data_IF_447740649057
#
_entry.id   IF_447740649057
#
_cell.length_a   1.000
_cell.length_b   1.000
_cell.length_c   1.000
_cell.angle_alpha   90.00
_cell.angle_beta   90.00
_cell.angle_gamma   90.00
#
_symmetry.space_group_name_H-M   'P 1'
#
loop_
_entity.id
_entity.type
_entity.pdbx_description
1 polymer ?
#
# COMPACT_ATOMS: atom_id res chain seq x y z
N UNK A 1 -14.18 -32.39 13.00
CA UNK A 1 -12.85 -32.95 13.69
C UNK A 1 -11.25 -32.64 12.96
N UNK A 2 -10.59 -31.61 13.64
CA UNK A 2 -9.48 -31.45 12.90
C UNK A 2 -8.71 -32.61 12.64
N UNK A 3 -8.00 -33.32 11.42
CA UNK A 3 -7.34 -34.40 11.47
C UNK A 3 -5.16 -34.32 12.01
N UNK A 4 -5.46 -35.55 12.64
CA UNK A 4 -4.02 -35.85 13.09
C UNK A 4 -2.87 -34.93 12.58
N UNK A 5 -3.23 -35.48 11.41
CA UNK A 5 -2.07 -34.81 10.22
C UNK A 5 -2.12 -32.81 10.22
N UNK A 6 -3.06 -32.40 9.90
CA UNK A 6 -3.49 -31.60 9.56
C UNK A 6 -3.18 -30.53 11.43
N UNK A 7 -3.25 -30.91 12.20
CA UNK A 7 -3.13 -30.40 13.46
C UNK A 7 -1.41 -30.39 13.84
N UNK A 8 -0.40 -31.88 12.93
CA UNK A 8 0.65 -32.04 12.80
C UNK A 8 1.41 -30.83 12.05
N UNK A 9 1.02 -30.38 10.93
CA UNK A 9 1.37 -29.37 10.15
C UNK A 9 0.94 -27.85 10.76
N UNK A 10 0.36 -27.88 11.16
CA UNK A 10 0.36 -25.76 12.27
C UNK A 10 0.97 -26.19 13.66
N UNK A 11 1.49 -27.26 14.00
CA UNK A 11 2.59 -27.46 15.24
C UNK A 11 3.73 -27.51 14.52
N UNK A 12 4.01 -27.65 12.99
CA UNK A 12 5.85 -27.19 12.49
C UNK A 12 5.53 -26.10 12.23
N UNK A 13 4.37 -25.61 11.99
CA UNK A 13 4.66 -23.94 11.41
C UNK A 13 4.88 -22.82 12.87
N UNK A 14 3.92 -23.39 14.20
CA UNK A 14 4.34 -22.17 15.02
C UNK A 14 5.93 -22.74 15.53
N UNK A 15 6.26 -24.14 15.43
CA UNK A 15 7.63 -24.25 15.66
C UNK A 15 8.64 -23.79 14.87
N UNK A 16 8.71 -22.92 13.83
CA UNK A 16 9.75 -22.97 12.88
C UNK A 16 9.22 -21.16 13.49
N UNK A 17 8.10 -20.27 14.09
CA UNK A 17 8.61 -18.89 14.78
C UNK A 17 9.60 -19.11 15.30
N UNK A 18 10.38 -19.99 16.46
CA UNK A 18 11.62 -20.57 17.04
C UNK A 18 12.54 -19.76 16.81
N UNK A 19 12.65 -20.17 15.24
CA UNK A 19 14.29 -20.11 14.08
C UNK A 19 13.85 -18.19 13.60
N UNK A 20 12.51 -17.32 13.41
CA UNK A 20 12.71 -16.15 13.54
C UNK A 20 13.58 -15.03 14.79
N UNK A 21 14.25 -13.94 13.85
CA UNK A 21 14.50 -13.00 14.83
C UNK A 21 14.20 -12.47 16.38
N UNK A 22 14.85 -12.22 17.38
CA UNK A 22 14.33 -11.50 18.47
C UNK A 22 13.19 -10.60 18.53
N UNK A 23 13.28 -9.82 17.14
CA UNK A 23 12.78 -8.45 16.90
C UNK A 23 11.23 -8.70 16.31
N UNK A 24 11.50 -10.19 15.54
CA UNK A 24 10.03 -10.34 14.64
C UNK A 24 8.47 -10.51 15.48
N UNK A 25 7.70 -10.49 14.84
CA UNK A 25 6.61 -10.97 15.44
C UNK A 25 6.55 -12.20 15.35
N UNK A 26 5.73 -12.85 16.58
CA UNK A 26 5.14 -13.86 16.14
C UNK A 26 3.43 -13.96 16.84
N UNK A 27 2.86 -15.26 16.04
CA UNK A 27 1.21 -15.47 16.49
C UNK A 27 0.94 -15.37 17.52
N UNK A 28 2.13 -15.94 18.31
CA UNK A 28 1.94 -16.87 19.66
C UNK A 28 1.83 -15.00 20.39
N UNK A 29 2.67 -14.45 20.36
CA UNK A 29 2.65 -13.06 21.01
C UNK A 29 1.76 -11.88 21.20
N UNK A 30 0.48 -12.40 19.83
CA UNK A 30 -0.54 -11.72 19.70
C UNK A 30 -1.58 -11.52 20.55
N UNK A 31 -2.26 -10.22 20.71
CA UNK A 31 -3.73 -10.53 21.66
C UNK A 31 -4.57 -10.84 20.88
N UNK A 32 -4.54 -11.25 18.77
CA UNK A 32 -5.33 -12.00 18.47
C UNK A 32 -6.42 -11.39 18.00
N UNK A 33 -7.68 -11.98 16.86
CA UNK A 33 -8.30 -11.57 16.13
C UNK A 33 -9.20 -10.43 16.99
N UNK A 34 -9.72 -9.36 16.48
CA UNK A 34 -11.23 -8.53 17.84
C UNK A 34 -12.20 -9.61 17.68
N UNK A 35 -12.67 -10.87 16.93
CA UNK A 35 -13.75 -11.30 16.41
C UNK A 35 -13.40 -13.07 16.87
N UNK A 36 -13.22 -13.48 17.66
CA UNK A 36 -12.87 -14.78 18.03
C UNK A 36 -13.18 -15.68 17.02
N UNK A 37 -12.24 -16.58 15.92
CA UNK A 37 -12.24 -17.02 15.20
C UNK A 37 -11.23 -19.05 15.75
N UNK A 38 -12.06 -19.76 15.47
CA UNK A 38 -10.65 -21.23 15.60
C UNK A 38 -9.84 -20.88 14.81
N UNK A 39 -9.04 -21.16 15.32
CA UNK A 39 -7.34 -21.47 14.65
C UNK A 39 -7.72 -22.50 13.20
N UNK A 40 -7.05 -22.35 12.10
CA UNK A 40 -7.03 -22.47 11.00
C UNK A 40 -6.06 -24.15 11.32
N UNK A 41 -6.45 -25.16 10.42
CA UNK A 41 -5.89 -26.31 11.00
C UNK A 41 -3.94 -26.52 9.89
N UNK A 42 -4.15 -25.39 9.38
CA UNK A 42 -3.21 -25.85 8.28
C UNK A 42 -2.10 -24.43 8.12
N UNK A 43 -2.83 -23.34 8.93
CA UNK A 43 -2.23 -21.89 8.39
C UNK A 43 -2.09 -21.02 9.89
N UNK A 44 -0.79 -20.50 9.80
CA UNK A 44 -0.87 -19.17 10.71
C UNK A 44 -1.56 -18.09 10.47
N UNK A 45 -2.02 -17.64 11.31
CA UNK A 45 -3.18 -16.39 11.51
C UNK A 45 -2.71 -15.51 10.33
N UNK A 46 -1.23 -15.06 9.59
CA UNK A 46 -0.83 -14.07 8.94
C UNK A 46 -1.12 -14.78 7.56
N UNK A 47 -0.94 -16.06 7.71
CA UNK A 47 -1.45 -16.69 5.96
C UNK A 47 -2.73 -16.58 5.80
N UNK A 48 -3.57 -17.13 6.89
CA UNK A 48 -5.08 -16.41 6.76
C UNK A 48 -5.58 -15.04 6.37
N UNK A 49 -4.64 -13.58 6.65
CA UNK A 49 -5.00 -12.56 6.07
C UNK A 49 -4.31 -12.27 4.92
N UNK A 50 -3.36 -12.73 4.68
CA UNK A 50 -2.91 -13.00 2.76
C UNK A 50 -4.43 -13.17 2.30
N UNK A 51 -4.12 -14.16 2.80
CA UNK A 51 -5.39 -15.24 1.53
C UNK A 51 -6.46 -14.23 1.96
N UNK A 52 -7.35 -14.04 2.65
CA UNK A 52 -8.37 -12.92 3.09
C UNK A 52 -7.94 -11.90 2.37
N UNK A 53 -7.41 -11.37 1.88
CA UNK A 53 -7.00 -9.95 1.31
C UNK A 53 -7.15 -10.31 -0.24
N UNK A 54 -6.21 -10.92 -0.28
CA UNK A 54 -6.07 -11.30 -2.15
C UNK A 54 -7.83 -11.66 -2.46
N UNK A 55 -8.62 -12.09 -1.96
CA UNK A 55 -9.56 -12.57 -2.61
C UNK A 55 -10.85 -11.32 -2.28
N UNK A 56 -10.35 -9.84 -1.63
CA UNK A 56 -11.09 -9.09 -1.48
C UNK A 56 -11.74 -8.43 -2.75
N UNK A 57 -12.91 -7.98 -3.17
CA UNK A 57 -13.63 -7.34 -4.90
C UNK A 57 -11.94 -5.66 -4.52
N UNK A 58 -11.91 -5.44 -3.62
CA UNK A 58 -11.08 -4.09 -3.18
C UNK A 58 -9.50 -4.37 -4.01
N UNK A 59 -9.25 -5.64 -3.94
CA UNK A 59 -7.48 -6.04 -4.20
C UNK A 59 -7.69 -6.74 -5.62
N UNK A 60 -8.91 -7.05 -6.27
CA UNK A 60 -9.30 -7.30 -7.74
C UNK A 60 -9.57 -5.82 -8.50
N UNK A 61 -9.62 -5.01 -8.02
CA UNK A 61 -9.88 -3.59 -8.60
C UNK A 61 -8.49 -2.71 -8.97
N UNK A 62 -7.45 -2.99 -8.01
CA UNK A 62 -5.67 -2.25 -8.18
C UNK A 62 -5.66 -2.79 -9.25
N UNK A 63 -5.94 -3.73 -10.35
CA UNK A 63 -5.70 -4.28 -11.70
C UNK A 63 -6.23 -2.91 -12.46
N UNK A 64 -6.89 -2.65 -12.10
CA UNK A 64 -7.82 -1.23 -13.22
C UNK A 64 -7.87 0.14 -12.27
N UNK A 65 -6.32 0.30 -11.82
CA UNK A 65 -6.34 1.80 -10.98
C UNK A 65 -4.94 2.05 -11.28
N UNK A 66 -4.54 2.86 -12.03
CA UNK A 66 -2.92 3.49 -12.12
C UNK A 66 -2.77 3.73 -10.81
N UNK A 67 -1.18 3.74 -10.99
CA UNK A 67 -0.50 4.44 -10.17
C UNK A 67 0.12 5.77 -9.87
N UNK A 68 0.94 6.51 -10.82
CA UNK A 68 0.78 7.72 -11.06
C UNK A 68 0.82 7.92 -12.64
N UNK A 69 0.88 7.40 -13.53
CA UNK A 69 0.36 7.80 -15.08
C UNK A 69 -0.61 7.74 -15.38
N UNK A 70 -1.73 8.29 -15.58
CA UNK A 70 -2.87 7.98 -16.43
C UNK A 70 -2.76 7.52 -17.97
N UNK A 71 -1.99 6.85 -18.04
CA UNK A 71 -1.99 6.70 -19.51
C UNK A 71 -3.15 5.69 -20.26
N UNK A 72 -4.00 5.83 -21.13
CA UNK A 72 -4.94 5.14 -21.56
C UNK A 72 -4.88 4.22 -22.29
N UNK A 73 -3.89 4.02 -23.01
CA UNK A 73 -3.24 3.18 -24.00
C UNK A 73 -1.77 2.44 -24.21
N UNK A 74 -1.29 2.38 -23.12
CA UNK A 74 -0.03 1.80 -22.34
C UNK A 74 -0.25 0.90 -21.44
N UNK A 75 0.14 -0.70 -22.28
CA UNK A 75 0.07 -1.37 -21.78
C UNK A 75 0.89 -2.08 -20.71
N UNK A 76 2.02 -0.95 -20.68
CA UNK A 76 3.16 -1.35 -19.49
C UNK A 76 3.04 -0.46 -18.66
N UNK A 77 2.47 0.29 -18.78
CA UNK A 77 2.11 1.49 -17.45
C UNK A 77 1.96 0.75 -15.90
N UNK A 78 2.50 1.26 -14.99
CA UNK A 78 2.35 0.34 -13.69
C UNK A 78 1.08 0.48 -13.06
N UNK A 79 0.38 -0.59 -12.59
CA UNK A 79 -1.17 -0.35 -12.17
C UNK A 79 -0.60 -0.80 -10.72
N UNK A 80 -1.42 -0.56 -10.09
CA UNK A 80 -1.32 -0.53 -8.33
C UNK A 80 -1.43 -1.91 -7.98
N UNK A 81 -1.92 -2.89 -9.22
CA UNK A 81 -1.76 -4.43 -8.42
C UNK A 81 -0.31 -4.73 -8.68
N UNK A 82 0.21 -4.28 -9.75
CA UNK A 82 2.04 -4.51 -9.79
C UNK A 82 2.62 -3.79 -9.20
N UNK A 83 2.39 -2.67 -8.93
CA UNK A 83 3.18 -1.99 -7.79
C UNK A 83 3.21 -2.54 -6.32
N UNK A 84 1.89 -2.81 -6.08
CA UNK A 84 1.77 -3.90 -4.85
C UNK A 84 2.14 -5.43 -5.12
N UNK A 85 2.56 -6.35 -5.95
CA UNK A 85 3.23 -7.14 -5.99
C UNK A 85 4.76 -7.13 -5.88
N UNK A 86 5.22 -6.03 -6.52
CA UNK A 86 6.38 -5.45 -5.96
C UNK A 86 7.06 -4.88 -4.57
N UNK A 87 6.17 -4.40 -4.14
CA UNK A 87 6.44 -3.75 -2.42
C UNK A 87 6.16 -5.33 -1.73
N UNK A 88 5.34 -6.53 -2.18
CA UNK A 88 5.24 -7.38 -1.42
C UNK A 88 6.91 -8.29 -1.45
N UNK A 89 7.30 -8.57 -2.93
CA UNK A 89 8.62 -8.91 -3.37
C UNK A 89 9.60 -8.76 -2.68
N UNK A 90 10.08 -6.95 -2.48
CA UNK A 90 11.06 -6.53 -1.61
C UNK A 90 10.48 -6.48 -0.54
N UNK A 91 9.55 -6.40 0.13
CA UNK A 91 9.34 -6.43 1.71
C UNK A 91 9.84 -7.76 1.96
N UNK A 92 9.64 -8.27 1.35
CA UNK A 92 10.08 -10.38 2.00
C UNK A 92 11.48 -10.73 1.73
N UNK A 93 11.76 -9.71 0.41
CA UNK A 93 13.30 -10.13 0.62
C UNK A 93 14.12 -9.81 1.72
N UNK A 94 13.55 -8.44 2.28
CA UNK A 94 14.30 -7.77 3.53
C UNK A 94 14.06 -8.32 4.41
N UNK A 95 12.34 -8.87 4.69
CA UNK A 95 11.99 -9.64 6.00
C UNK A 95 12.81 -10.98 6.28
N UNK A 96 12.71 -11.38 5.00
CA UNK A 96 13.72 -12.63 5.16
C UNK A 96 14.95 -12.84 5.55
N UNK A 97 15.77 -11.75 5.02
CA UNK A 97 17.44 -11.24 5.11
C UNK A 97 17.62 -11.47 6.57
N UNK A 98 16.62 -10.21 7.42
CA UNK A 98 16.51 -10.15 8.69
C UNK A 98 15.80 -11.04 9.49
N UNK A 99 15.44 -12.11 9.09
CA UNK A 99 14.70 -12.91 9.85
C UNK A 99 13.27 -12.52 10.71
N UNK A 100 12.94 -11.79 9.48
CA UNK A 100 11.34 -11.42 10.51
C UNK A 100 10.59 -12.16 9.87
N UNK A 101 9.09 -11.93 10.21
CA UNK A 101 8.06 -12.52 9.59
C UNK A 101 7.59 -12.64 8.25
N UNK A 102 7.76 -13.46 7.17
CA UNK A 102 7.25 -13.14 5.86
C UNK A 102 6.04 -12.61 5.95
N UNK A 103 5.30 -13.56 6.18
CA UNK A 103 3.60 -14.00 5.87
C UNK A 103 2.94 -12.55 7.09
N UNK A 104 3.60 -12.24 8.08
CA UNK A 104 2.89 -10.73 8.42
C UNK A 104 3.11 -9.63 7.63
N UNK A 105 4.57 -9.51 6.63
CA UNK A 105 4.76 -8.74 6.07
C UNK A 105 4.12 -9.05 4.69
N UNK A 106 3.95 -9.51 4.09
CA UNK A 106 2.84 -9.88 2.89
C UNK A 106 1.84 -9.62 2.65
N UNK A 107 1.05 -10.31 4.36
CA UNK A 107 -0.15 -9.48 4.46
C UNK A 107 -0.46 -7.72 4.82
N UNK A 108 0.68 -7.23 5.06
CA UNK A 108 0.25 -5.76 5.50
C UNK A 108 1.00 -5.37 4.07
N UNK A 109 1.48 -5.90 3.25
CA UNK A 109 2.18 -5.10 1.71
C UNK A 109 0.73 -5.91 0.81
N UNK A 110 0.08 -6.73 0.76
CA UNK A 110 -1.32 -6.93 -0.06
C UNK A 110 -1.75 -5.38 0.13
N UNK A 111 -2.38 -5.84 1.55
CA UNK A 111 -2.91 -4.76 2.33
C UNK A 111 -3.13 -3.40 2.04
N UNK A 112 -2.04 -2.60 1.72
CA UNK A 112 -1.41 -0.76 1.92
C UNK A 112 -2.23 -0.72 1.50
N UNK A 113 -2.78 -0.64 -0.20
CA UNK A 113 -3.15 0.38 -0.94
C UNK A 113 -4.63 -0.09 -1.57
N UNK A 114 -5.31 -0.75 -0.86
CA UNK A 114 -6.56 -1.28 -0.96
C UNK A 114 -7.41 0.03 -1.29
N UNK A 115 -7.56 1.00 -0.78
CA UNK A 115 -8.18 2.10 -0.30
C UNK A 115 -7.39 3.65 -1.28
N UNK A 116 -6.63 3.21 -1.97
CA UNK A 116 -6.63 3.81 -3.29
C UNK A 116 -7.95 4.85 -4.10
N UNK A 117 -8.24 5.52 -4.24
CA UNK A 117 -9.10 6.03 -5.48
C UNK A 117 -8.92 5.88 -6.48
N UNK A 118 -9.68 5.94 -7.98
CA UNK A 118 -9.37 6.40 -9.12
C UNK A 118 -8.66 7.15 -9.11
N UNK A 119 -7.94 7.21 -10.17
CA UNK A 119 -6.63 8.41 -11.01
C UNK A 119 -5.98 8.27 -9.65
N UNK A 120 -5.23 7.56 -8.74
CA UNK A 120 -4.48 7.95 -7.46
C UNK A 120 -4.08 8.90 -6.84
N UNK A 121 -3.45 9.50 -6.47
CA UNK A 121 -3.01 10.97 -5.84
C UNK A 121 -3.97 11.93 -6.18
N UNK A 122 -4.34 11.87 -7.27
CA UNK A 122 -5.32 13.56 -7.67
C UNK A 122 -6.53 13.05 -7.41
N UNK A 123 -7.67 11.70 -7.16
CA UNK A 123 -8.90 11.62 -6.52
C UNK A 123 -8.79 11.41 -4.82
N UNK A 124 -7.30 11.40 -4.23
CA UNK A 124 -7.04 11.24 -2.76
C UNK A 124 -7.40 12.80 -2.58
N UNK A 125 -6.43 13.55 -3.46
CA UNK A 125 -6.36 15.28 -2.56
C UNK A 125 -7.81 15.69 -2.94
N UNK A 126 -8.72 15.30 -4.55
CA UNK A 126 -10.25 15.60 -4.39
C UNK A 126 -10.97 15.37 -3.47
N UNK A 127 -11.23 13.98 -2.35
CA UNK A 127 -12.14 13.23 -1.78
C UNK A 127 -11.05 14.52 -0.17
N UNK A 128 -10.25 14.47 -0.38
CA UNK A 128 -9.07 15.06 0.89
C UNK A 128 -10.25 16.71 1.17
N UNK A 129 -10.07 17.32 -0.12
CA UNK A 129 -11.11 18.85 0.27
C UNK A 129 -12.75 18.34 0.09
N UNK A 130 -13.14 17.58 0.21
CA UNK A 130 -14.59 17.47 -0.20
C UNK A 130 -15.00 16.74 1.51
N UNK A 131 -14.29 16.00 1.58
CA UNK A 131 -14.96 15.45 3.19
C UNK A 131 -14.26 16.31 4.42
N UNK A 132 -15.05 16.64 5.25
CA UNK A 132 -14.94 16.94 6.51
C UNK A 132 -13.95 16.78 7.81
N UNK A 133 -13.99 15.60 7.36
CA UNK A 133 -12.41 14.85 7.95
C UNK A 133 -11.30 14.38 7.21
N UNK A 134 -11.76 15.02 5.96
CA UNK A 134 -10.63 14.88 4.83
C UNK A 134 -10.47 13.41 4.55
N UNK A 135 -9.64 13.14 3.55
CA UNK A 135 -9.58 11.67 2.87
C UNK A 135 -8.07 11.15 2.75
N UNK A 136 -7.79 9.52 3.33
CA UNK A 136 -6.38 9.71 3.16
C UNK A 136 -6.31 7.51 2.94
N UNK A 137 -5.74 7.24 1.60
CA UNK A 137 -5.88 6.18 0.86
C UNK A 137 -5.43 5.30 2.63
N UNK A 138 -4.63 5.10 3.36
CA UNK A 138 -4.22 4.06 4.29
C UNK A 138 -5.52 3.66 4.96
N UNK A 139 -6.06 5.17 5.49
CA UNK A 139 -7.25 4.85 5.85
C UNK A 139 -8.51 4.15 5.96
N UNK A 140 -8.28 4.52 4.16
CA UNK A 140 -9.78 3.80 3.74
C UNK A 140 -9.47 2.46 3.32
N UNK A 141 -7.80 2.21 3.33
CA UNK A 141 -7.68 0.91 3.04
C UNK A 141 -8.10 -0.46 4.69
N UNK A 142 -7.71 0.64 5.48
CA UNK A 142 -7.60 -0.46 6.66
C UNK A 142 -9.42 0.02 6.91
N UNK A 143 -10.02 0.75 6.96
CA UNK A 143 -12.04 0.85 6.65
C UNK A 143 -12.30 -0.03 5.44
N UNK A 144 -11.69 -0.61 4.28
CA UNK A 144 -12.08 -1.82 3.65
C UNK A 144 -11.86 -2.92 4.24
N UNK A 145 -10.56 -3.22 4.95
CA UNK A 145 -10.46 -4.23 5.52
C UNK A 145 -11.46 -4.79 6.97
N UNK A 146 -11.62 -4.04 7.74
CA UNK A 146 -12.48 -3.49 8.84
C UNK A 146 -13.48 -4.10 8.65
N UNK A 147 -14.80 -2.77 8.15
CA UNK A 147 -15.95 -2.70 7.92
C UNK A 147 -16.70 -2.81 6.16
N UNK A 148 -15.91 -2.80 5.18
CA UNK A 148 -16.62 -2.52 3.82
C UNK A 148 -16.43 -4.09 3.23
N UNK A 149 -15.48 -5.20 3.21
CA UNK A 149 -15.49 -6.12 2.43
C UNK A 149 -16.67 -6.98 3.49
N UNK A 150 -16.69 -8.29 2.50
CA UNK A 150 -17.89 -8.90 3.00
C UNK A 150 -19.00 -8.64 3.50
N UNK A 151 -19.42 -7.45 2.49
CA UNK A 151 -20.97 -6.70 3.30
C UNK A 151 -21.21 -5.93 4.69
N UNK A 152 -19.97 -5.61 5.00
CA UNK A 152 -20.30 -5.05 6.23
C UNK A 152 -19.92 -5.11 7.20
N UNK A 153 -19.10 -6.76 7.35
CA UNK A 153 -18.42 -7.23 8.37
C UNK A 153 -17.02 -7.10 8.23
N UNK A 154 -16.23 -6.54 7.06
CA UNK A 154 -14.90 -6.77 7.02
C UNK A 154 -14.26 -7.89 7.29
N UNK A 155 -13.13 -8.02 6.87
CA UNK A 155 -12.18 -9.61 7.42
C UNK A 155 -11.81 -9.89 8.07
N UNK A 156 -11.77 -9.37 9.32
CA UNK A 156 -11.31 -9.61 10.79
C UNK A 156 -9.81 -9.92 11.09
N UNK A 157 -9.06 -9.38 10.73
CA UNK A 157 -7.83 -9.51 10.34
C UNK A 157 -7.41 -9.41 11.78
N UNK A 158 -5.69 -9.36 11.73
CA UNK A 158 -5.03 -9.92 13.02
C UNK A 158 -4.63 -8.02 13.13
N UNK A 159 -4.58 -7.61 14.57
CA UNK A 159 -4.42 -6.19 14.88
C UNK A 159 -2.94 -5.81 14.42
N UNK A 160 -2.16 -6.57 14.44
CA UNK A 160 -0.39 -6.55 13.47
C UNK A 160 -0.92 -5.82 12.07
N UNK A 161 -1.23 -7.11 11.65
CA UNK A 161 -1.72 -6.54 10.14
C UNK A 161 -2.33 -5.23 9.72
N UNK A 162 -3.42 -4.91 9.96
CA UNK A 162 -4.19 -3.81 10.57
C UNK A 162 -3.10 -2.44 10.97
N UNK A 163 -2.39 -2.98 11.91
CA UNK A 163 -1.74 -1.68 12.31
C UNK A 163 -0.46 -1.58 10.86
N UNK A 164 0.05 -2.41 10.22
CA UNK A 164 0.70 -2.31 9.37
C UNK A 164 0.18 -1.50 7.95
N UNK A 165 -0.69 -1.90 7.58
CA UNK A 165 -1.78 -1.09 6.50
C UNK A 165 -2.14 0.21 6.76
N UNK A 166 -2.22 0.67 7.81
CA UNK A 166 -2.55 2.19 7.99
C UNK A 166 -1.38 2.92 8.38
N UNK A 167 -0.24 2.39 9.21
CA UNK A 167 0.71 3.02 9.50
C UNK A 167 2.20 3.22 8.14
N UNK A 168 1.77 2.10 7.10
CA UNK A 168 2.62 2.39 6.01
C UNK A 168 2.65 3.90 5.17
N UNK A 169 1.84 4.64 5.49
CA UNK A 169 2.04 6.10 4.77
C UNK A 169 3.01 6.80 5.68
N UNK A 170 3.04 8.02 4.40
CA UNK A 170 4.24 9.15 4.59
C UNK A 170 3.73 10.14 4.68
N UNK A 171 4.47 11.51 5.45
CA UNK A 171 4.22 12.71 4.99
C UNK A 171 5.22 12.89 3.72
N UNK A 172 5.22 13.94 2.85
CA UNK A 172 5.74 14.56 1.79
C UNK A 172 7.10 14.76 2.27
N UNK A 173 7.75 14.87 3.25
CA UNK A 173 8.95 15.54 3.93
C UNK A 173 10.11 14.48 3.65
N UNK A 174 9.94 13.54 3.87
CA UNK A 174 10.88 12.12 3.69
C UNK A 174 10.69 10.83 3.36
N UNK A 175 11.31 9.54 2.86
CA UNK A 175 10.83 8.90 2.78
C UNK A 175 10.96 7.47 3.82
N UNK A 176 10.99 8.32 5.17
CA UNK A 176 11.43 8.02 6.61
C UNK A 176 10.54 8.78 7.27
N UNK A 177 9.66 9.62 6.59
CA UNK A 177 8.72 10.70 7.77
C UNK A 177 7.80 9.47 8.04
N UNK A 178 7.19 9.75 9.85
CA UNK A 178 6.79 8.82 10.76
C UNK A 178 4.73 9.75 10.67
N UNK A 179 4.48 9.82 9.61
CA UNK A 179 3.19 10.78 9.20
C UNK A 179 2.11 10.43 10.01
N UNK A 180 2.11 8.69 9.92
CA UNK A 180 1.29 8.24 11.12
C UNK A 180 1.52 6.96 12.08
N UNK A 181 2.41 7.36 12.39
CA UNK A 181 3.53 6.58 13.62
C UNK A 181 4.53 6.02 13.20
N UNK A 182 5.20 5.11 13.61
CA UNK A 182 5.67 3.61 13.78
C UNK A 182 5.11 2.83 13.63
N UNK A 183 4.97 1.62 13.25
CA UNK A 183 4.52 0.39 12.97
C UNK A 183 4.90 -0.68 14.74
N UNK A 184 4.04 -1.13 15.73
CA UNK A 184 4.92 -1.82 16.40
C UNK A 184 6.08 -3.14 15.95
N UNK A 185 5.81 -3.26 14.79
CA UNK A 185 6.13 -4.45 14.35
C UNK A 185 7.52 -4.21 13.51
N UNK A 186 8.30 -4.68 13.36
CA UNK A 186 9.46 -4.67 12.56
C UNK A 186 9.15 -4.84 10.92
N UNK A 187 8.15 -5.99 10.77
CA UNK A 187 7.73 -5.84 9.08
C UNK A 187 6.36 -5.26 9.14
N UNK A 188 6.07 -4.05 9.81
CA UNK A 188 5.14 -3.25 9.15
C UNK A 188 6.12 -2.09 8.83
N UNK A 189 7.56 -1.59 9.79
CA UNK A 189 8.41 -0.34 9.32
C UNK A 189 9.27 -1.18 7.81
N UNK A 190 9.26 -2.92 7.47
CA UNK A 190 9.98 -2.96 6.36
C UNK A 190 8.86 -2.33 5.05
N UNK A 191 7.45 -2.87 5.08
CA UNK A 191 6.56 -2.53 4.12
C UNK A 191 6.69 -1.03 3.86
N UNK A 192 6.77 -0.13 4.97
CA UNK A 192 6.57 1.23 4.85
C UNK A 192 7.82 1.70 4.10
N UNK A 193 8.93 1.24 4.21
CA UNK A 193 10.15 1.10 3.14
C UNK A 193 10.10 0.33 2.05
N UNK A 194 9.72 -0.70 2.01
CA UNK A 194 9.67 -1.45 0.23
C UNK A 194 8.79 -0.76 -0.70
N UNK A 195 7.60 -0.20 0.18
CA UNK A 195 6.78 0.94 -0.60
C UNK A 195 7.43 2.01 -1.40
N UNK A 196 8.33 2.93 -0.69
CA UNK A 196 8.63 3.74 -1.62
C UNK A 196 9.90 3.14 -2.44
N UNK A 197 10.73 2.15 -2.39
CA UNK A 197 12.03 1.58 -2.63
C UNK A 197 11.58 0.92 -4.19
N UNK A 198 9.92 0.58 -4.43
CA UNK A 198 9.29 -0.05 -5.59
C UNK A 198 8.93 1.40 -6.27
N UNK A 199 7.64 2.15 -5.22
CA UNK A 199 7.60 3.25 -6.14
C UNK A 199 8.49 4.36 -6.90
N UNK A 200 9.79 4.66 -6.30
CA UNK A 200 10.86 5.50 -6.71
C UNK A 200 11.45 4.86 -8.22
N UNK A 201 11.36 3.69 -8.19
CA UNK A 201 11.85 2.93 -9.01
C UNK A 201 11.16 2.32 -10.59
N UNK A 202 10.11 1.97 -10.50
CA UNK A 202 9.38 1.76 -11.51
C UNK A 202 8.59 3.25 -11.87
N UNK A 203 8.73 4.12 -10.91
CA UNK A 203 8.23 6.06 -11.69
C UNK A 203 9.46 6.31 -12.67
N UNK A 204 10.65 5.96 -12.71
CA UNK A 204 11.46 6.24 -13.08
C UNK A 204 11.13 5.78 -14.62
N UNK A 205 11.19 4.18 -14.56
CA UNK A 205 10.77 3.41 -16.05
C UNK A 205 9.93 4.29 -16.78
N UNK A 206 8.47 4.16 -15.88
CA UNK A 206 7.52 5.35 -16.90
C UNK A 206 7.59 6.19 -17.09
N UNK A 207 8.16 7.15 -16.29
CA UNK A 207 8.08 8.14 -17.27
C UNK A 207 9.58 8.33 -17.94
N UNK A 208 10.58 7.49 -18.54
CA UNK A 208 11.67 7.61 -19.31
C UNK A 208 10.45 6.47 -20.58
N UNK A 209 9.52 5.80 -20.40
CA UNK A 209 9.36 5.24 -21.14
C UNK A 209 7.67 6.34 -21.52
N UNK A 210 7.22 7.44 -20.65
CA UNK A 210 6.35 8.56 -21.23
C UNK A 210 7.02 9.37 -21.90
N UNK A 211 8.72 9.59 -21.81
CA UNK A 211 9.64 10.52 -22.46
C UNK A 211 9.31 11.88 -21.47
N UNK A 212 9.26 11.71 -20.27
CA UNK A 212 8.72 13.10 -19.67
C UNK A 212 10.93 13.18 -18.94
N UNK A 213 11.51 11.87 -19.10
CA UNK A 213 13.06 11.97 -18.72
C UNK A 213 13.40 11.30 -19.19
N UNK A 214 14.79 11.24 -19.38
CA UNK A 214 15.85 10.09 -19.75
C UNK A 214 16.65 9.93 -18.09
N UNK A 215 17.22 8.40 -18.13
CA UNK A 215 17.99 8.09 -17.49
C UNK A 215 19.39 8.49 -16.54
N UNK A 216 19.99 9.18 -17.98
CA UNK A 216 20.79 10.28 -17.81
C UNK A 216 20.63 11.85 -17.03
N UNK A 217 19.40 11.60 -17.05
CA UNK A 217 18.79 13.05 -16.34
C UNK A 217 18.86 13.22 -15.01
N UNK A 218 18.54 11.85 -14.29
CA UNK A 218 18.94 11.81 -12.95
C UNK A 218 20.35 12.12 -12.66
N UNK A 219 19.95 13.12 -10.94
CA UNK A 219 21.45 13.62 -10.39
C UNK A 219 22.42 12.28 -10.47
N UNK A 220 23.48 13.08 -10.68
CA UNK A 220 25.12 12.06 -10.84
C UNK A 220 25.18 11.07 -9.26
N UNK A 221 24.85 12.08 -8.44
CA UNK A 221 25.24 11.41 -6.80
C UNK A 221 23.92 10.70 -6.10
N UNK A 222 22.92 10.82 -7.12
CA UNK A 222 21.78 9.27 -6.72
C UNK A 222 22.66 8.37 -7.65
N UNK A 223 22.89 8.15 -8.34
CA UNK A 223 24.26 7.38 -9.75
C UNK A 223 24.90 7.02 -9.12
N UNK A 224 25.65 7.75 -7.99
CA UNK A 224 27.06 7.40 -7.92
C UNK A 224 27.15 6.58 -6.05
N UNK A 225 25.51 6.52 -5.91
CA UNK A 225 24.45 5.89 -4.49
C UNK A 225 24.25 5.27 -4.41
N UNK A 226 23.01 5.16 -5.20
CA UNK A 226 22.12 3.85 -5.55
C UNK A 226 22.34 3.20 -6.69
N UNK A 227 23.24 3.48 -8.01
CA UNK A 227 23.46 2.88 -9.16
C UNK A 227 22.45 3.54 -10.19
N UNK A 228 23.40 3.36 -11.23
CA UNK A 228 22.59 3.09 -12.56
C UNK A 228 21.57 2.93 -13.31
N UNK A 229 20.95 1.77 -12.58
CA UNK A 229 19.77 0.77 -13.55
C UNK A 229 19.16 0.75 -12.43
N UNK A 230 17.96 0.43 -13.12
CA UNK A 230 16.71 -0.51 -12.24
C UNK A 230 16.99 -1.28 -10.92
N UNK A 231 17.73 -2.32 -11.52
CA UNK A 231 18.47 -3.43 -10.82
C UNK A 231 19.42 -3.31 -9.74
N UNK A 232 20.26 -1.74 -10.11
CA UNK A 232 20.97 -1.80 -8.87
C UNK A 232 20.70 -0.93 -8.07
N UNK A 233 19.92 0.17 -7.92
CA UNK A 233 19.18 0.94 -7.24
C UNK A 233 18.53 -0.34 -6.33
N UNK A 234 17.27 -0.78 -6.54
CA UNK A 234 16.63 -1.84 -6.14
C UNK A 234 17.80 -2.47 -5.22
N UNK A 235 18.39 -3.52 -5.75
CA UNK A 235 19.77 -3.81 -5.01
C UNK A 235 20.43 -3.62 -3.88
N UNK A 236 20.78 -1.80 -4.07
CA UNK A 236 21.62 -1.15 -3.62
C UNK A 236 21.08 -0.81 -1.70
N UNK A 237 19.05 -0.47 -1.99
CA UNK A 237 18.45 0.01 -1.04
C UNK A 237 18.29 -1.03 -0.32
N UNK A 238 17.65 -2.38 -0.81
CA UNK A 238 17.59 -3.49 -0.09
C UNK A 238 18.59 -3.91 0.85
N UNK A 239 19.90 -3.66 -0.01
CA UNK A 239 21.28 -4.28 1.25
C UNK A 239 21.46 -3.65 2.05
N UNK A 240 21.24 -1.93 2.11
CA UNK A 240 21.92 -1.07 2.92
C UNK A 240 20.43 -1.17 4.30
N UNK A 241 19.34 -1.41 3.52
CA UNK A 241 18.02 -1.47 4.29
C UNK A 241 18.45 -2.59 5.34
N UNK A 242 18.62 -3.80 4.80
CA UNK A 242 19.22 -5.24 5.63
C UNK A 242 20.10 -5.06 6.21
N UNK A 243 21.36 -4.33 5.91
CA UNK A 243 22.32 -4.07 6.92
C UNK A 243 22.36 -3.45 7.66
N UNK A 244 22.18 -2.38 7.66
CA UNK A 244 21.44 -1.15 8.54
C UNK A 244 20.33 -1.33 9.87
N UNK A 245 19.67 -2.40 9.48
CA UNK A 245 18.66 -2.75 10.20
C UNK A 245 18.60 -4.17 11.16
N UNK A 246 20.07 -5.18 10.97
CA UNK A 246 20.25 -6.39 11.48
C UNK A 246 20.28 -5.57 13.05
N UNK A 247 20.48 -4.79 13.50
CA UNK A 247 21.14 -4.69 15.14
C UNK A 247 19.39 -4.49 15.87
N UNK A 248 18.36 -3.76 15.00
CA UNK A 248 16.74 -3.93 15.29
C UNK A 248 16.36 -5.62 15.28
N UNK A 249 16.75 -6.10 14.45
CA UNK A 249 16.21 -7.72 14.57
C UNK A 249 16.56 -8.36 15.48
N UNK A 250 17.88 -7.97 15.60
CA UNK A 250 18.16 -8.81 16.93
C UNK A 250 18.08 -8.78 18.22
N UNK A 251 17.40 -7.49 18.50
CA UNK A 251 17.35 -7.26 19.76
C UNK A 251 15.49 -7.52 20.28
N UNK A 252 15.03 -7.52 21.22
CA UNK A 252 13.83 -7.83 21.51
C UNK A 252 13.03 -6.90 21.27
N UNK A 253 11.43 -7.47 20.37
CA UNK A 253 10.45 -7.01 19.87
C UNK A 253 10.42 -5.82 21.22
N UNK A 254 10.40 -5.82 22.32
CA UNK A 254 10.17 -4.94 23.44
C UNK A 254 11.27 -3.37 23.08
N UNK A 255 12.26 -3.58 22.52
CA UNK A 255 13.28 -3.14 22.50
C UNK A 255 13.43 -1.47 21.44
N UNK A 256 12.26 -1.24 20.83
CA UNK A 256 11.85 -0.20 19.80
C UNK A 256 13.28 -0.02 19.03
N UNK A 257 12.64 -1.31 18.00
CA UNK A 257 13.72 -1.07 16.89
C UNK A 257 13.01 -0.29 15.81
N UNK A 258 13.99 0.16 15.04
CA UNK A 258 13.66 0.61 13.69
C UNK A 258 14.81 -0.03 12.43
N UNK A 259 13.53 -0.02 11.25
CA UNK A 259 14.17 -0.23 10.38
C UNK A 259 14.71 0.51 9.25
N UNK A 260 15.38 1.08 8.85
CA UNK A 260 16.09 2.21 8.23
C UNK A 260 17.12 2.08 7.35
N UNK A 261 17.22 3.25 5.96
CA UNK A 261 18.50 3.26 5.47
C UNK A 261 19.89 3.92 6.34
N UNK A 262 21.38 3.51 5.85
CA UNK A 262 21.97 4.55 6.20
C UNK A 262 21.91 5.86 5.87
N UNK A 263 22.61 6.51 6.79
CA UNK A 263 22.95 7.76 6.22
C UNK A 263 22.46 8.70 5.19
N UNK A 264 23.59 8.10 4.60
CA UNK A 264 23.73 8.76 2.81
C UNK A 264 22.98 7.83 1.67
N UNK A 265 22.69 6.67 2.26
CA UNK A 265 21.49 6.23 1.31
C UNK A 265 20.11 6.46 1.31
N UNK A 266 19.94 7.21 2.40
CA UNK A 266 18.91 7.97 2.92
C UNK A 266 18.61 9.33 2.06
N UNK A 267 19.61 9.99 2.26
CA UNK A 267 19.77 11.26 1.82
C UNK A 267 19.59 11.12 -0.11
N UNK A 268 20.87 10.04 -0.77
CA UNK A 268 20.14 10.42 -2.42
C UNK A 268 18.94 9.48 -2.57
N UNK A 269 18.21 9.14 -1.97
CA UNK A 269 16.73 8.80 -1.95
C UNK A 269 15.65 9.60 -1.57
N UNK A 270 16.41 10.61 -0.82
CA UNK A 270 15.34 11.99 -0.61
C UNK A 270 15.60 12.74 -1.45
N UNK A 271 16.87 12.59 -2.17
CA UNK A 271 17.44 13.70 -3.51
C UNK A 271 16.47 13.37 -4.83
N UNK A 272 16.59 12.13 -4.86
CA UNK A 272 15.76 11.17 -5.64
C UNK A 272 14.09 11.51 -5.81
N UNK A 273 13.77 11.55 -4.77
CA UNK A 273 12.03 11.80 -4.59
C UNK A 273 11.98 13.13 -4.77
N UNK A 274 12.57 14.25 -4.27
CA UNK A 274 12.78 15.00 -4.44
C UNK A 274 12.74 16.06 -6.38
N UNK A 275 13.69 15.26 -6.96
CA UNK A 275 13.98 15.56 -8.52
C UNK A 275 12.78 14.47 -9.33
N UNK A 276 12.53 13.66 -8.79
CA UNK A 276 10.80 12.90 -9.79
C UNK A 276 9.96 13.90 -8.96
N UNK A 277 9.96 14.51 -7.99
CA UNK A 277 8.78 15.33 -7.76
C UNK A 277 8.94 16.66 -8.55
N UNK A 278 9.85 17.30 -8.56
CA UNK A 278 9.75 18.24 -9.44
C UNK A 278 9.56 18.44 -11.38
N UNK A 279 10.43 16.81 -11.26
CA UNK A 279 10.21 16.75 -13.31
C UNK A 279 9.60 15.93 -13.80
N UNK A 280 8.73 14.86 -13.01
CA UNK A 280 7.58 13.92 -13.29
C UNK A 280 6.17 14.26 -12.62
N UNK A 281 6.52 14.43 -11.41
CA UNK A 281 4.93 15.00 -10.61
C UNK A 281 4.43 16.33 -11.34
N UNK A 282 4.98 17.22 -11.20
CA UNK A 282 4.57 18.57 -11.90
C UNK A 282 4.70 18.54 -13.16
N UNK A 283 5.14 17.28 -14.03
CA UNK A 283 4.78 17.88 -15.55
C UNK A 283 3.18 18.46 -16.17
N UNK A 284 3.62 18.96 -16.87
CA UNK A 284 2.71 19.69 -17.04
C UNK A 284 1.14 18.85 -17.86
N UNK A 285 1.65 17.83 -18.90
CA UNK A 285 1.10 16.38 -19.15
C UNK A 285 0.04 15.64 -17.89
N UNK A 286 0.71 15.33 -16.58
CA UNK A 286 0.60 15.12 -15.46
C UNK A 286 -0.65 15.56 -14.61
N UNK A 287 -0.16 16.89 -14.71
CA UNK A 287 -1.02 17.29 -13.81
C UNK A 287 -2.43 18.08 -14.25
N UNK A 288 -2.49 17.93 -16.09
CA UNK A 288 -3.40 18.04 -16.60
C UNK A 288 -4.41 17.02 -16.37
N UNK A 289 -3.85 15.96 -16.06
CA UNK A 289 -4.82 14.56 -16.48
C UNK A 289 -5.15 14.24 -14.43
N UNK A 290 -4.25 14.73 -13.73
CA UNK A 290 -4.91 14.83 -12.51
C UNK A 290 -6.09 15.92 -12.30
N UNK A 291 -6.04 16.78 -12.76
CA UNK A 291 -6.99 17.90 -13.39
C UNK A 291 -7.83 17.05 -13.67
N UNK A 292 -8.12 16.75 -14.43
CA UNK A 292 -9.00 15.51 -15.18
C UNK A 292 -9.90 14.79 -14.39
N UNK A 293 -9.17 14.01 -13.60
CA UNK A 293 -9.32 12.92 -12.39
C UNK A 293 -9.91 13.63 -11.31
N UNK A 294 -9.85 14.97 -10.96
CA UNK A 294 -10.09 15.75 -9.86
C UNK A 294 -11.74 15.79 -10.25
N UNK A 295 -11.63 16.22 -11.21
CA UNK A 295 -12.90 16.79 -11.98
C UNK A 295 -14.15 15.44 -11.94
N UNK A 296 -13.71 14.61 -12.14
CA UNK A 296 -14.72 13.26 -12.36
C UNK A 296 -14.93 12.50 -10.92
N UNK A 297 -13.50 12.74 -9.62
CA UNK A 297 -14.18 11.95 -8.41
C UNK A 297 -15.14 13.33 -7.89
N UNK A 298 -14.87 14.61 -8.22
CA UNK A 298 -16.12 15.48 -7.38
C UNK A 298 -17.09 15.24 -7.91
N UNK A 299 -17.46 15.36 -9.11
CA UNK A 299 -18.93 15.18 -9.95
C UNK A 299 -19.54 13.80 -9.52
N UNK A 300 -18.70 13.13 -9.69
CA UNK A 300 -19.57 11.59 -8.91
C UNK A 300 -19.88 11.80 -7.45
N UNK A 301 -18.29 12.25 -6.39
CA UNK A 301 -18.60 12.56 -5.07
C UNK A 301 -20.34 13.10 -4.83
N UNK A 302 -20.17 14.41 -5.39
CA UNK A 302 -21.60 15.50 -5.30
C UNK A 302 -22.91 14.76 -5.74
N UNK A 303 -22.85 13.47 -6.67
CA UNK A 303 -23.59 13.55 -7.08
C UNK A 303 -24.07 11.87 -6.21
N UNK A 304 -23.74 11.22 -5.66
CA UNK A 304 -23.94 10.55 -4.71
C UNK A 304 -24.04 10.75 -3.41
N UNK A 305 -23.91 11.73 -3.10
CA UNK A 305 -23.77 12.65 -1.52
C UNK A 305 -25.42 12.98 -1.65
N UNK A 306 -25.57 13.44 -3.12
CA UNK A 306 -27.06 14.15 -2.72
C UNK A 306 -27.92 12.68 -3.26
N UNK A 307 -27.60 11.95 -3.74
CA UNK A 307 -28.40 10.76 -3.92
C UNK A 307 -27.94 9.34 -3.59
N UNK A 308 -27.39 9.32 -1.72
CA UNK A 308 -27.40 7.93 -1.56
C UNK A 308 -28.07 6.62 -1.62
N UNK A 309 -29.33 6.87 -2.36
CA UNK A 309 -30.38 5.76 -2.46
C UNK A 309 -29.82 5.30 -3.67
N UNK A 310 -28.92 5.76 -4.48
CA UNK A 310 -28.47 4.90 -6.36
C UNK A 310 -27.04 4.55 -5.93
N UNK A 311 -26.59 4.72 -4.23
CA UNK A 311 -25.37 3.60 -4.30
C UNK A 311 -25.51 2.24 -3.80
N UNK A 312 -25.03 1.63 -4.71
CA UNK A 312 -25.82 0.04 -4.61
C UNK A 312 -24.52 -0.76 -4.00
N UNK A 313 -23.99 -0.96 -3.40
CA UNK A 313 -23.51 -2.01 -2.35
C UNK A 313 -22.18 -1.03 -1.61
N UNK A 314 -20.84 -1.58 -1.99
CA UNK A 314 -19.44 -0.90 -1.67
C UNK A 314 -19.42 0.50 -0.60
N UNK A 315 -20.69 0.71 0.67
CA UNK A 315 -20.70 1.57 1.93
C UNK A 315 -21.10 0.61 2.87
N UNK A 316 -21.27 1.69 3.95
CA UNK A 316 -22.46 1.03 5.04
C UNK A 316 -23.68 1.62 4.70
N UNK A 317 -24.96 1.30 5.08
CA UNK A 317 -26.16 1.78 4.83
C UNK A 317 -26.30 3.32 5.94
N UNK A 318 -26.14 2.33 7.21
CA UNK A 318 -25.89 4.03 8.61
C UNK A 318 -25.34 4.87 8.72
N UNK A 319 -24.24 4.70 7.88
CA UNK A 319 -23.23 5.91 7.55
C UNK A 319 -23.95 7.38 6.77
N UNK A 320 -23.11 8.70 7.13
CA UNK A 320 -23.82 9.52 6.68
C UNK A 320 -23.77 9.93 5.35
N UNK A 321 -24.48 10.45 4.26
CA UNK A 321 -24.34 10.41 2.78
C UNK A 321 -22.91 10.42 2.06
N UNK A 322 -22.24 11.46 2.82
CA UNK A 322 -20.73 11.73 2.38
C UNK A 322 -19.84 10.69 2.42
N UNK A 323 -19.97 9.74 3.62
CA UNK A 323 -19.16 9.00 3.72
C UNK A 323 -19.23 7.99 2.70
N UNK A 324 -20.89 7.92 2.38
CA UNK A 324 -21.15 6.37 1.27
C UNK A 324 -20.76 6.90 -0.19
N UNK A 325 -20.88 7.98 -0.24
CA UNK A 325 -20.38 8.67 -1.19
C UNK A 325 -18.28 8.41 -1.61
N UNK A 326 -18.08 8.55 -0.79
CA UNK A 326 -16.39 8.51 -0.23
C UNK A 326 -15.57 6.52 -0.86
N UNK A 327 -17.11 6.02 0.48
CA UNK A 327 -16.83 4.75 -0.30
C UNK A 327 -16.83 4.15 -1.35
N UNK A 328 -18.04 4.40 -2.05
CA UNK A 328 -18.35 4.07 -3.16
C UNK A 328 -17.63 4.78 -4.18
N UNK A 329 -17.13 6.13 -4.29
CA UNK A 329 -15.95 6.47 -5.49
C UNK A 329 -14.82 6.39 -5.08
N UNK A 330 -14.00 5.93 -4.15
CA UNK A 330 -12.88 5.50 -3.79
C UNK A 330 -12.92 3.95 -4.62
N UNK A 331 -13.97 3.08 -3.65
CA UNK A 331 -14.02 2.10 -4.59
C UNK A 331 -14.18 1.37 -6.11
N UNK A 332 -14.17 2.40 -6.68
CA UNK A 332 -14.55 2.77 -8.27
C UNK A 332 -12.92 2.31 -8.97
N UNK A 333 -12.85 1.53 -9.88
CA UNK A 333 -11.77 1.54 -11.04
C UNK A 333 -11.70 2.66 -12.08
N UNK A 334 -10.46 3.20 -12.63
CA UNK A 334 -10.64 4.04 -13.66
C UNK A 334 -11.47 4.39 -14.51
N UNK A 335 -11.50 3.33 -15.36
CA UNK A 335 -12.28 3.26 -16.32
C UNK A 335 -13.71 3.14 -16.04
N UNK A 336 -14.18 2.30 -14.78
CA UNK A 336 -15.66 2.27 -14.31
C UNK A 336 -15.78 4.17 -14.13
N UNK A 337 -15.21 4.58 -13.10
CA UNK A 337 -15.54 5.79 -12.77
C UNK A 337 -15.73 6.81 -14.13
N UNK A 338 -14.74 6.77 -15.18
CA UNK A 338 -14.93 7.42 -16.26
C UNK A 338 -16.36 7.20 -17.13
N UNK A 339 -16.86 5.74 -17.29
CA UNK A 339 -17.91 5.99 -17.81
C UNK A 339 -19.14 5.93 -16.82
N UNK A 340 -18.95 5.72 -15.49
CA UNK A 340 -20.16 6.25 -14.86
C UNK A 340 -20.41 7.48 -14.55
N UNK A 341 -19.35 8.69 -14.95
CA UNK A 341 -19.78 9.94 -14.79
C UNK A 341 -20.32 9.82 -16.42
N UNK A 342 -19.76 9.74 -17.32
CA UNK A 342 -20.48 9.63 -18.71
C UNK A 342 -21.67 9.14 -18.52
N UNK A 343 -22.46 7.99 -18.12
CA UNK A 343 -23.79 7.41 -17.62
C UNK A 343 -24.59 8.50 -16.93
N UNK A 344 -24.33 9.11 -16.36
CA UNK A 344 -24.75 10.35 -15.11
C UNK A 344 -25.40 11.57 -16.35
N UNK A 345 -24.12 11.75 -17.75
CA UNK A 345 -24.29 13.21 -17.86
C UNK A 345 -23.75 13.95 -17.02
N UNK A 346 -22.44 13.78 -16.23
CA UNK A 346 -21.65 14.21 -15.53
C UNK A 346 -20.50 14.42 -15.69
N UNK A 347 -20.20 14.00 -17.14
CA UNK A 347 -18.92 14.45 -17.81
C UNK A 347 -18.83 15.80 -18.82
N UNK A 348 -18.58 16.46 -17.97
CA UNK A 348 -18.18 18.21 -18.76
C UNK A 348 -17.34 18.06 -19.31
N UNK A 349 -16.81 18.81 -20.50
CA UNK A 349 -16.34 18.66 -21.38
C UNK A 349 -14.55 19.42 -20.54
#
# INVERSE_FOLDING_TARGET
MVSPTTARVRAALEAREALLAPGAAREGDSPGRERPEPPDPLRLAWQVDRDRIIHTRAFRRLKHKTQVFVAPDSDHVVMRMTHTIEVQQIARTIARALGLDEDLTEAIALGHDLGHTPFGHAGEEQLARLLPDGFRHNVQSLRIVEVLERDGRGLNLMPETREGIVKHSKELASVAAEGWGVASTLEGQVVKLADSIAYLNHDIEDAVRAGLLHEADLPDAVHATLGATHSQRIDRLVTDCVETSQEAASRPRTAEGRIELSGAVLHATDELRAFLFDRVYLAPPVMAAAEHGQRVIEALFTHYERHPEQIEGFSLPDDPPWRRAADYVSGMTDGYALRRAADLGLAGE
#
